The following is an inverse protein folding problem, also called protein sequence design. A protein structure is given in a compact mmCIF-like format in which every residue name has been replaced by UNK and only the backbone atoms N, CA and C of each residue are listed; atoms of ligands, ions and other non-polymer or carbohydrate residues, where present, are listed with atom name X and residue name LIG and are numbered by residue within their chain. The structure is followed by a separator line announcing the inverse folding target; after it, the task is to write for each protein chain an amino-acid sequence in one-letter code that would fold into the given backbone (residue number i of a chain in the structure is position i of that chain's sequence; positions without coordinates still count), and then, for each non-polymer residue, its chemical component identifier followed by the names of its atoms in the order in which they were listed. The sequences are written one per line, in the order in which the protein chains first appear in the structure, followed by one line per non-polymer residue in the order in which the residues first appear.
data_IF_590516681955
#
_entry.id   IF_590516681955
#
_cell.length_a   1.000
_cell.length_b   1.000
_cell.length_c   1.000
_cell.angle_alpha   90.00
_cell.angle_beta   90.00
_cell.angle_gamma   90.00
#
_symmetry.space_group_name_H-M   'P 1'
#
loop_
_entity.id
_entity.type
_entity.pdbx_description
1 polymer ?
#
# COMPACT_ATOMS: atom_id res chain seq x y z
N UNK A 1 -37.35 -19.44 74.29
CA UNK A 1 -36.95 -18.23 73.59
C UNK A 1 -36.54 -18.84 72.37
N UNK A 2 -37.22 -19.15 71.16
CA UNK A 2 -36.96 -20.94 69.91
C UNK A 2 -35.90 -20.02 68.80
N UNK A 3 -35.15 -20.76 68.82
CA UNK A 3 -34.47 -20.46 67.72
C UNK A 3 -34.68 -20.85 66.34
N UNK A 4 -35.28 -20.52 65.11
CA UNK A 4 -35.59 -21.32 63.97
C UNK A 4 -34.20 -21.33 63.32
N UNK A 5 -33.55 -22.37 62.92
CA UNK A 5 -32.54 -22.75 61.74
C UNK A 5 -33.44 -22.22 60.27
N UNK A 6 -33.05 -21.63 59.44
CA UNK A 6 -33.12 -21.71 57.53
C UNK A 6 -32.22 -21.74 57.26
N UNK A 7 -31.51 -22.64 56.77
CA UNK A 7 -30.64 -22.76 55.24
C UNK A 7 -31.46 -22.14 53.60
N UNK A 8 -30.39 -21.82 53.10
CA UNK A 8 -30.94 -21.26 51.57
C UNK A 8 -29.30 -20.87 51.42
N UNK A 9 -28.88 -21.94 50.93
CA UNK A 9 -28.09 -22.43 49.70
C UNK A 9 -28.08 -21.40 49.00
N UNK A 10 -26.70 -20.66 48.06
CA UNK A 10 -26.16 -21.07 47.67
C UNK A 10 -27.03 -20.50 45.65
N UNK A 11 -27.12 -19.16 45.22
CA UNK A 11 -27.16 -19.24 43.73
C UNK A 11 -26.88 -17.75 43.51
N UNK A 12 -24.93 -18.09 43.10
CA UNK A 12 -24.37 -16.71 42.72
C UNK A 12 -24.86 -17.05 40.63
N UNK A 13 -25.69 -16.35 40.25
CA UNK A 13 -24.88 -16.64 38.69
C UNK A 13 -24.85 -14.58 37.99
N UNK A 14 -23.67 -14.71 37.56
CA UNK A 14 -23.46 -13.94 36.05
C UNK A 14 -24.50 -13.22 35.75
N UNK A 15 -24.11 -11.81 35.84
CA UNK A 15 -24.45 -10.84 35.46
C UNK A 15 -22.93 -10.18 35.06
N UNK A 16 -22.14 -10.92 34.22
CA UNK A 16 -20.74 -10.85 33.50
C UNK A 16 -21.22 -11.20 32.11
N UNK A 17 -21.06 -10.86 31.28
CA UNK A 17 -20.64 -10.91 29.87
C UNK A 17 -21.86 -10.85 28.32
N UNK A 18 -22.46 -9.09 29.08
CA UNK A 18 -22.74 -8.56 27.64
C UNK A 18 -22.37 -7.31 26.86
N UNK A 19 -21.03 -7.13 27.07
CA UNK A 19 -20.36 -5.79 27.04
C UNK A 19 -19.16 -5.62 26.81
N UNK A 20 -18.46 -6.70 25.74
CA UNK A 20 -17.61 -6.75 25.06
C UNK A 20 -17.85 -7.28 24.16
N UNK A 21 -18.90 -6.58 22.97
CA UNK A 21 -19.03 -6.50 21.47
C UNK A 21 -18.34 -4.98 21.40
N UNK A 22 -16.56 -5.43 21.50
CA UNK A 22 -15.93 -4.87 20.47
C UNK A 22 -16.05 -5.50 18.93
N UNK A 23 -17.01 -4.43 18.50
CA UNK A 23 -16.95 -4.38 16.63
C UNK A 23 -15.87 -3.49 16.64
N UNK A 24 -15.29 -5.25 16.20
CA UNK A 24 -13.46 -4.79 15.03
C UNK A 24 -14.30 -3.72 14.21
N UNK A 25 -14.47 -2.22 14.19
CA UNK A 25 -14.65 -1.44 12.93
C UNK A 25 -13.62 -2.26 11.82
N UNK A 26 -14.11 -3.18 11.08
CA UNK A 26 -13.62 -3.66 9.86
C UNK A 26 -13.66 -2.18 9.30
N UNK A 27 -11.91 -1.95 9.10
CA UNK A 27 -11.03 -1.16 8.25
C UNK A 27 -11.85 -1.06 7.00
N UNK A 28 -12.15 0.42 6.56
CA UNK A 28 -13.14 0.86 5.08
C UNK A 28 -11.99 0.06 3.90
N UNK A 29 -12.93 -1.05 2.90
CA UNK A 29 -12.21 -1.74 2.22
C UNK A 29 -11.68 -0.68 1.32
N UNK A 30 -10.23 -1.10 1.27
CA UNK A 30 -9.07 -0.14 0.18
C UNK A 30 -9.73 -0.03 -0.95
N UNK A 31 -9.36 0.69 -2.00
CA UNK A 31 -10.16 0.82 -3.30
C UNK A 31 -9.62 -0.43 -4.38
N UNK A 32 -10.38 -0.69 -5.55
CA UNK A 32 -9.84 -1.47 -6.75
C UNK A 32 -8.34 -0.67 -7.23
N UNK A 33 -8.31 0.72 -7.61
CA UNK A 33 -7.24 1.23 -7.72
C UNK A 33 -6.44 1.40 -6.86
N UNK A 34 -6.45 1.93 -5.62
CA UNK A 34 -5.43 1.90 -5.15
C UNK A 34 -4.75 -0.10 -4.21
N UNK A 35 -5.76 -0.95 -4.77
CA UNK A 35 -4.65 -2.48 -4.43
C UNK A 35 -3.89 -2.37 -6.04
N UNK A 36 -4.19 -2.03 -7.15
CA UNK A 36 -3.60 -1.93 -8.22
C UNK A 36 -2.12 -1.25 -8.19
N UNK A 37 -2.22 0.06 -7.92
CA UNK A 37 -1.21 1.12 -7.52
C UNK A 37 -0.34 -0.05 -6.51
N UNK A 38 -0.75 -0.62 -5.73
CA UNK A 38 0.24 -1.49 -4.45
C UNK A 38 0.69 -2.32 -5.14
N UNK A 39 -0.10 -3.14 -6.00
CA UNK A 39 0.07 -4.67 -6.84
C UNK A 39 1.51 -4.12 -7.44
N UNK A 40 1.44 -2.73 -8.71
CA UNK A 40 2.52 -2.68 -9.74
C UNK A 40 3.44 -2.27 -8.80
N UNK A 41 2.93 -1.14 -7.89
CA UNK A 41 4.45 -0.72 -6.88
C UNK A 41 5.46 -2.19 -6.41
N UNK A 42 4.65 -3.29 -6.09
CA UNK A 42 5.19 -4.31 -5.54
C UNK A 42 6.29 -4.94 -6.33
N UNK A 43 5.47 -4.98 -7.82
CA UNK A 43 6.02 -5.94 -8.67
C UNK A 43 7.55 -4.86 -9.14
N UNK A 44 7.74 -4.35 -9.19
CA UNK A 44 8.71 -3.11 -9.67
C UNK A 44 9.80 -3.04 -8.37
N UNK A 45 9.28 -2.81 -7.40
CA UNK A 45 10.21 -3.78 -5.93
C UNK A 45 11.21 -4.73 -6.08
N UNK A 46 9.94 -5.93 -6.50
CA UNK A 46 10.72 -7.24 -6.69
C UNK A 46 11.75 -7.08 -7.66
N UNK A 47 11.92 -6.84 -8.51
CA UNK A 47 12.76 -6.64 -9.89
C UNK A 47 13.56 -5.53 -9.64
N UNK A 48 13.53 -4.46 -8.78
CA UNK A 48 14.48 -3.66 -8.66
C UNK A 48 15.53 -4.59 -7.53
N UNK A 49 15.13 -5.13 -6.29
CA UNK A 49 16.08 -5.78 -5.13
C UNK A 49 15.93 -7.05 -5.14
N UNK A 50 15.22 -8.04 -5.56
CA UNK A 50 15.19 -9.47 -5.95
C UNK A 50 14.68 -10.05 -4.42
N UNK A 51 13.58 -9.49 -3.68
CA UNK A 51 13.38 -9.52 -2.65
C UNK A 51 11.87 -10.32 -2.64
N UNK A 52 12.15 -11.50 -2.56
CA UNK A 52 10.80 -12.85 -2.75
C UNK A 52 9.58 -12.13 -1.62
N UNK A 53 9.75 -11.36 -0.69
CA UNK A 53 8.39 -11.06 0.32
C UNK A 53 7.91 -10.02 -0.74
N UNK A 54 7.87 -9.47 -1.61
CA UNK A 54 7.80 -8.04 -2.57
C UNK A 54 6.57 -9.00 -3.35
N UNK A 55 6.94 -10.13 -3.69
CA UNK A 55 6.33 -11.32 -3.83
C UNK A 55 4.65 -11.76 -3.26
N UNK A 56 4.95 -12.10 -2.06
CA UNK A 56 4.07 -12.40 -1.47
C UNK A 56 2.75 -10.64 -1.28
N UNK A 57 3.57 -9.59 -0.81
CA UNK A 57 2.79 -8.65 -0.57
C UNK A 57 2.11 -8.48 -2.07
N UNK A 58 2.57 -8.83 -3.30
CA UNK A 58 2.00 -8.57 -4.83
C UNK A 58 0.69 -9.85 -4.69
N UNK A 59 0.89 -10.41 -4.24
CA UNK A 59 -0.34 -11.67 -3.96
C UNK A 59 -1.12 -11.60 -2.94
N UNK A 60 -0.64 -10.88 -2.05
CA UNK A 60 -1.98 -10.69 -0.90
C UNK A 60 -2.95 -9.65 -1.43
N UNK A 61 -2.41 -8.34 -2.01
CA UNK A 61 -3.01 -6.81 -2.68
C UNK A 61 -3.79 -7.73 -3.69
N UNK A 62 -3.56 -8.22 -4.58
CA UNK A 62 -3.81 -9.37 -5.87
C UNK A 62 -5.17 -9.70 -5.46
N UNK A 63 -5.49 -10.93 -4.39
CA UNK A 63 -6.56 -11.31 -3.56
C UNK A 63 -7.40 -10.03 -3.37
N UNK A 64 -7.18 -8.89 -2.42
CA UNK A 64 -7.99 -7.80 -2.15
C UNK A 64 -8.51 -7.25 -3.54
N UNK A 65 -7.59 -6.60 -4.44
CA UNK A 65 -8.05 -6.38 -5.72
C UNK A 65 -9.02 -7.78 -6.86
N UNK A 66 -8.78 -8.87 -6.65
CA UNK A 66 -9.81 -9.83 -6.75
C UNK A 66 -11.08 -9.99 -6.71
N UNK A 67 -11.50 -9.56 -4.91
CA UNK A 67 -12.49 -9.46 -4.16
C UNK A 67 -13.11 -8.24 -4.40
N UNK A 68 -12.64 -7.21 -4.56
CA UNK A 68 -12.82 -5.72 -4.99
C UNK A 68 -13.30 -5.97 -6.50
N UNK A 69 -13.01 -6.53 -7.29
CA UNK A 69 -13.38 -6.75 -8.75
C UNK A 69 -14.65 -7.17 -9.03
N UNK A 70 -14.66 -8.26 -8.03
CA UNK A 70 -15.78 -9.01 -7.98
C UNK A 70 -17.28 -8.37 -7.64
N UNK A 71 -17.63 -7.15 -6.98
CA UNK A 71 -18.38 -6.36 -6.20
C UNK A 71 -18.62 -5.28 -7.14
N UNK A 72 -17.37 -4.86 -8.11
CA UNK A 72 -17.38 -3.46 -8.80
C UNK A 72 -17.70 -3.71 -10.68
N UNK A 73 -18.03 -2.97 -11.25
CA UNK A 73 -18.74 -2.69 -12.61
C UNK A 73 -17.67 -2.28 -13.59
N UNK A 74 -16.30 -2.36 -13.86
CA UNK A 74 -15.38 -2.09 -14.36
C UNK A 74 -15.10 -2.89 -15.38
N UNK A 75 -15.09 -3.26 -16.19
CA UNK A 75 -14.85 -4.12 -17.36
C UNK A 75 -13.28 -4.14 -17.40
N UNK A 76 -12.70 -2.82 -18.17
CA UNK A 76 -11.56 -2.29 -18.34
C UNK A 76 -10.96 -2.67 -17.33
N UNK A 77 -10.63 -2.24 -16.11
CA UNK A 77 -10.00 -2.70 -14.59
C UNK A 77 -9.83 -4.28 -14.81
N UNK A 78 -10.96 -4.80 -15.34
CA UNK A 78 -10.93 -6.17 -14.75
C UNK A 78 -10.06 -6.95 -15.38
N UNK A 79 -9.82 -6.46 -17.00
CA UNK A 79 -9.25 -7.09 -18.36
C UNK A 79 -8.17 -6.67 -18.21
N UNK A 80 -7.86 -5.67 -17.34
CA UNK A 80 -6.16 -4.91 -17.42
C UNK A 80 -5.46 -5.70 -16.24
N UNK A 81 -6.17 -5.92 -14.73
CA UNK A 81 -5.56 -6.87 -14.20
C UNK A 81 -5.34 -8.31 -14.06
N UNK A 82 -6.65 -8.83 -14.78
CA UNK A 82 -6.36 -10.28 -15.51
C UNK A 82 -5.18 -10.31 -16.64
N UNK A 83 -4.76 -9.62 -17.27
CA UNK A 83 -3.13 -9.46 -18.21
C UNK A 83 -2.26 -9.27 -17.31
N UNK A 84 -2.50 -8.21 -16.14
CA UNK A 84 -1.00 -8.07 -15.37
C UNK A 84 -0.59 -9.18 -14.20
N UNK A 85 -2.00 -10.18 -14.06
CA UNK A 85 -1.96 -11.23 -13.34
C UNK A 85 -1.12 -12.33 -14.02
N UNK A 86 -1.19 -12.59 -15.16
CA UNK A 86 -0.81 -13.26 -16.26
C UNK A 86 0.83 -13.09 -16.85
N UNK A 87 0.57 -11.97 -16.74
CA UNK A 87 2.07 -10.80 -16.86
C UNK A 87 3.16 -11.30 -16.35
N UNK A 88 2.83 -10.89 -14.74
CA UNK A 88 3.49 -11.00 -13.18
C UNK A 88 3.82 -12.27 -13.15
N UNK A 89 2.86 -13.16 -12.99
CA UNK A 89 3.05 -14.58 -12.89
C UNK A 89 4.51 -15.22 -13.71
N UNK A 90 4.38 -14.79 -15.11
CA UNK A 90 5.04 -15.08 -16.87
C UNK A 90 6.80 -15.04 -16.44
N UNK A 91 6.60 -13.22 -15.72
CA UNK A 91 7.31 -12.36 -15.47
C UNK A 91 8.41 -13.22 -14.22
N UNK A 92 7.63 -13.02 -13.12
CA UNK A 92 8.34 -13.81 -12.22
C UNK A 92 8.91 -15.60 -12.35
N UNK A 93 8.06 -16.37 -12.71
CA UNK A 93 8.72 -17.58 -13.07
C UNK A 93 9.78 -17.55 -14.13
N UNK A 94 9.95 -16.69 -14.80
CA UNK A 94 11.08 -16.16 -15.80
C UNK A 94 12.19 -15.66 -14.76
N UNK A 95 11.49 -14.88 -13.86
CA UNK A 95 13.00 -14.42 -12.65
C UNK A 95 13.74 -15.52 -11.85
N UNK A 96 13.42 -16.56 -11.85
CA UNK A 96 13.47 -18.28 -11.00
C UNK A 96 14.17 -18.80 -12.31
N UNK A 97 13.51 -18.94 -13.21
CA UNK A 97 14.14 -20.30 -14.18
C UNK A 97 15.10 -19.30 -15.50
N UNK A 98 15.01 -18.36 -15.61
CA UNK A 98 16.30 -17.56 -16.33
C UNK A 98 17.16 -16.92 -15.82
N UNK A 99 18.67 -16.89 -16.29
CA UNK A 99 19.78 -16.05 -15.95
C UNK A 99 18.92 -15.41 -16.65
N UNK A 100 18.16 -14.36 -16.46
CA UNK A 100 18.23 -12.57 -15.92
C UNK A 100 19.13 -11.51 -15.50
N UNK A 101 19.69 -11.04 -16.09
CA UNK A 101 20.43 -9.68 -15.37
C UNK A 101 19.69 -8.56 -14.64
N UNK A 102 19.51 -8.02 -13.49
CA UNK A 102 19.12 -7.38 -12.99
C UNK A 102 18.62 -6.34 -13.74
N UNK A 103 19.34 -5.20 -14.72
CA UNK A 103 18.78 -4.51 -16.13
C UNK A 103 17.55 -4.89 -16.43
N UNK A 104 17.30 -6.73 -17.00
CA UNK A 104 16.29 -7.05 -17.53
C UNK A 104 15.06 -7.29 -16.76
N UNK A 105 15.27 -7.60 -15.43
CA UNK A 105 14.13 -8.09 -14.44
C UNK A 105 13.45 -6.49 -14.73
N UNK A 106 14.22 -5.40 -14.58
CA UNK A 106 13.91 -4.04 -14.04
C UNK A 106 13.23 -3.50 -15.12
N UNK A 107 13.55 -3.59 -16.46
CA UNK A 107 13.11 -3.29 -17.96
C UNK A 107 11.69 -4.06 -18.24
N UNK A 108 11.52 -5.80 -17.90
CA UNK A 108 10.35 -6.37 -18.00
C UNK A 108 9.58 -6.01 -17.26
N UNK A 109 9.86 -5.30 -16.04
CA UNK A 109 8.89 -5.29 -15.41
C UNK A 109 8.13 -3.88 -15.58
N UNK A 110 8.78 -2.78 -16.13
CA UNK A 110 8.45 -1.36 -16.26
C UNK A 110 7.60 -1.86 -17.57
N UNK A 111 8.14 -2.79 -18.50
CA UNK A 111 6.92 -3.01 -19.91
C UNK A 111 5.98 -3.42 -19.57
N UNK A 112 5.68 -3.98 -18.21
CA UNK A 112 4.24 -5.26 -17.67
C UNK A 112 3.34 -3.70 -16.99
N UNK A 113 4.24 -3.12 -16.48
CA UNK A 113 3.85 -1.59 -15.91
C UNK A 113 2.96 -0.47 -16.64
N UNK A 114 3.54 -0.70 -18.05
CA UNK A 114 2.72 0.37 -18.95
C UNK A 114 1.35 0.36 -19.32
N UNK A 115 0.91 -0.41 -19.21
CA UNK A 115 -0.77 -0.43 -19.20
C UNK A 115 -1.67 -0.29 -18.35
N UNK A 116 -1.08 -0.70 -16.77
CA UNK A 116 -1.15 0.35 -15.72
C UNK A 116 -1.14 1.80 -15.46
N UNK A 117 -0.18 1.89 -15.72
CA UNK A 117 0.05 3.36 -15.87
C UNK A 117 -0.71 4.05 -16.78
N UNK A 118 -0.64 3.63 -18.12
CA UNK A 118 -1.96 4.21 -19.04
C UNK A 118 -3.35 4.26 -18.23
N UNK A 119 -3.62 3.09 -17.73
CA UNK A 119 -4.64 3.31 -17.30
C UNK A 119 -5.04 4.02 -15.92
N UNK A 120 -4.04 4.06 -14.80
CA UNK A 120 -3.94 5.23 -14.16
C UNK A 120 -4.05 6.42 -14.56
N UNK A 121 -3.12 7.05 -15.45
CA UNK A 121 -3.55 8.58 -16.66
C UNK A 121 -4.87 8.76 -16.82
N UNK A 122 -5.50 7.92 -17.11
CA UNK A 122 -6.88 8.30 -18.01
C UNK A 122 -8.34 8.39 -16.73
N UNK A 123 -7.61 7.25 -15.78
CA UNK A 123 -8.62 7.27 -14.52
C UNK A 123 -7.94 8.32 -13.51
N UNK A 124 -7.90 9.31 -13.47
CA UNK A 124 -7.55 10.34 -12.54
C UNK A 124 -8.33 10.50 -11.08
N UNK A 125 -7.83 10.19 -10.02
CA UNK A 125 -9.00 10.45 -8.69
C UNK A 125 -9.24 11.74 -9.24
N UNK A 126 -10.44 12.29 -8.73
CA UNK A 126 -10.71 14.01 -8.51
C UNK A 126 -10.14 13.94 -7.56
N UNK A 127 -10.09 13.93 -6.13
CA UNK A 127 -9.82 14.39 -5.05
C UNK A 127 -9.04 13.43 -4.13
N UNK A 128 -7.23 12.86 -4.42
CA UNK A 128 -6.69 12.40 -3.93
C UNK A 128 -6.58 12.50 -2.13
N UNK A 129 -6.87 11.34 -1.52
CA UNK A 129 -6.62 11.50 -0.65
C UNK A 129 -4.99 11.61 0.24
N UNK A 130 -4.91 11.30 1.26
CA UNK A 130 -3.19 11.57 1.57
C UNK A 130 -2.53 9.74 1.32
N UNK A 131 -3.80 9.01 1.99
CA UNK A 131 -3.36 8.01 1.89
C UNK A 131 -2.82 7.36 0.20
N UNK A 132 -3.98 7.86 -0.60
CA UNK A 132 -3.56 7.82 -1.96
C UNK A 132 -2.67 8.36 -2.61
N UNK A 133 -2.50 9.84 -2.41
CA UNK A 133 -0.71 10.26 -3.01
C UNK A 133 0.28 9.72 -2.18
N UNK A 134 0.56 9.02 -0.92
CA UNK A 134 1.31 7.99 -0.31
C UNK A 134 1.77 7.18 -1.23
N UNK A 135 0.93 6.32 -1.84
CA UNK A 135 0.81 5.24 -2.59
C UNK A 135 1.27 5.28 -4.02
N UNK A 136 0.84 6.64 -4.70
CA UNK A 136 0.84 7.24 -5.95
C UNK A 136 2.54 7.68 -5.88
N UNK A 137 3.03 7.77 -4.83
CA UNK A 137 4.19 8.48 -4.13
C UNK A 137 5.32 7.31 -4.47
N UNK A 138 4.60 6.23 -3.22
CA UNK A 138 5.87 5.17 -3.66
C UNK A 138 5.54 4.06 -5.04
N UNK A 139 4.38 4.45 -5.50
CA UNK A 139 4.93 3.55 -6.76
C UNK A 139 5.54 4.56 -7.51
N UNK A 140 6.09 5.90 -8.06
CA UNK A 140 6.63 6.75 -8.68
C UNK A 140 8.22 6.26 -8.27
N UNK A 141 8.51 6.13 -6.97
CA UNK A 141 9.80 5.83 -6.06
C UNK A 141 10.08 4.53 -7.16
N UNK A 142 9.57 3.41 -7.34
CA UNK A 142 9.81 1.94 -7.11
C UNK A 142 9.73 2.44 -8.82
N UNK A 143 9.08 2.87 -9.81
CA UNK A 143 9.32 3.16 -11.07
C UNK A 143 10.63 3.89 -11.03
N UNK A 144 10.82 4.99 -10.69
CA UNK A 144 12.42 5.84 -10.72
C UNK A 144 13.48 4.82 -10.74
N UNK A 145 13.47 3.85 -9.73
CA UNK A 145 14.45 3.22 -8.88
C UNK A 145 14.74 1.84 -10.41
N UNK A 146 13.81 1.46 -11.32
CA UNK A 146 13.71 0.96 -12.02
C UNK A 146 14.46 1.76 -13.32
N UNK A 147 13.56 2.57 -13.61
CA UNK A 147 14.12 3.92 -14.87
C UNK A 147 15.80 4.39 -14.69
N UNK A 148 16.12 4.18 -13.68
CA UNK A 148 17.58 5.08 -13.59
C UNK A 148 18.41 4.43 -14.02
N UNK A 149 18.22 3.08 -14.56
CA UNK A 149 19.21 2.13 -15.38
C UNK A 149 19.02 1.80 -17.00
N UNK A 150 17.46 1.76 -16.89
CA UNK A 150 17.22 1.73 -17.98
C UNK A 150 16.89 3.09 -18.85
N UNK A 151 16.66 3.90 -18.48
CA UNK A 151 15.65 5.25 -19.15
C UNK A 151 15.92 6.53 -18.09
N UNK A 152 17.61 7.27 -18.17
CA UNK A 152 17.63 8.02 -17.03
C UNK A 152 16.58 8.78 -16.96
N UNK A 153 16.63 9.48 -18.80
CA UNK A 153 15.40 10.97 -18.57
C UNK A 153 13.88 11.03 -18.15
N UNK A 154 13.56 9.32 -18.55
CA UNK A 154 12.21 9.17 -17.87
C UNK A 154 12.39 9.30 -16.22
N UNK A 155 13.69 8.62 -15.77
CA UNK A 155 13.98 8.37 -14.57
C UNK A 155 13.56 9.79 -13.56
N UNK A 156 14.35 10.94 -14.39
CA UNK A 156 14.42 12.30 -14.23
C UNK A 156 13.33 13.18 -14.24
N UNK A 157 11.99 12.38 -14.81
CA UNK A 157 11.14 13.11 -15.18
C UNK A 157 9.76 12.65 -14.16
N UNK A 158 10.02 10.99 -13.76
CA UNK A 158 9.68 10.91 -12.63
C UNK A 158 9.78 11.32 -11.38
N UNK A 159 11.35 11.51 -11.07
CA UNK A 159 11.85 12.17 -9.77
C UNK A 159 11.41 13.48 -9.70
N UNK A 160 10.65 14.47 -10.93
CA UNK A 160 10.11 15.39 -10.42
C UNK A 160 8.40 15.58 -10.20
N UNK A 161 7.84 14.66 -11.22
CA UNK A 161 7.15 14.12 -10.35
C UNK A 161 6.58 13.80 -8.95
N UNK A 162 7.41 13.40 -8.33
CA UNK A 162 8.07 12.96 -6.77
C UNK A 162 7.83 14.74 -6.11
N UNK A 163 8.93 15.18 -6.62
CA UNK A 163 9.30 16.63 -6.09
C UNK A 163 7.63 17.07 -6.10
N UNK A 164 6.95 17.48 -7.26
CA UNK A 164 5.54 17.90 -7.09
C UNK A 164 4.36 17.34 -5.53
N UNK A 165 4.39 16.09 -5.90
CA UNK A 165 3.26 15.08 -5.11
C UNK A 165 4.02 15.44 -3.69
N UNK A 166 5.67 15.89 -3.21
CA UNK A 166 5.71 15.77 -2.34
C UNK A 166 5.43 16.86 -0.76
N UNK A 167 5.10 18.07 -2.29
CA UNK A 167 4.39 19.10 -1.62
C UNK A 167 3.14 18.97 -1.03
N UNK A 168 2.64 18.51 -1.65
CA UNK A 168 1.00 17.98 -1.61
C UNK A 168 0.68 17.22 -0.14
N UNK A 169 1.80 16.17 -0.13
CA UNK A 169 1.60 14.96 0.96
C UNK A 169 1.97 15.82 1.99
N UNK A 170 2.70 16.96 2.14
CA UNK A 170 3.06 17.98 3.71
C UNK A 170 1.84 18.38 3.84
N UNK A 171 1.32 18.92 2.35
CA UNK A 171 0.20 20.16 3.38
C UNK A 171 -0.97 19.37 3.80
N UNK A 172 -1.16 18.14 3.25
CA UNK A 172 -2.25 17.00 3.63
C UNK A 172 -2.06 16.60 5.25
N UNK A 173 -0.34 16.19 5.63
CA UNK A 173 -0.41 15.95 6.88
C UNK A 173 -0.28 17.30 8.06
N UNK A 174 0.03 18.18 7.47
CA UNK A 174 0.16 19.53 8.34
C UNK A 174 -1.74 19.80 8.47
N UNK A 175 -2.61 19.99 7.59
CA UNK A 175 -3.74 20.08 7.68
C UNK A 175 -4.36 18.89 9.20
N UNK A 176 -3.52 17.76 9.02
CA UNK A 176 -4.91 16.91 9.95
C UNK A 176 -3.79 17.80 11.34
N UNK A 177 -3.27 18.82 11.94
CA UNK A 177 -2.81 19.39 13.22
C UNK A 177 -3.89 19.81 14.14
N UNK A 178 -4.83 20.24 13.53
CA UNK A 178 -6.01 20.63 14.06
C UNK A 178 -6.69 19.48 14.46
N UNK A 179 -7.54 18.30 13.44
CA UNK A 179 -8.00 17.42 13.11
C UNK A 179 -7.70 16.08 14.32
N UNK A 180 -6.49 15.59 14.11
CA UNK A 180 -5.89 14.03 14.77
C UNK A 180 -4.46 14.51 14.82
N UNK A 181 -4.14 15.48 16.20
CA UNK A 181 -2.77 15.87 16.90
C UNK A 181 -1.88 14.63 17.29
N UNK A 182 -2.18 13.68 17.59
CA UNK A 182 -1.55 12.06 17.57
C UNK A 182 -1.04 11.79 16.06
N UNK A 183 -2.32 11.43 15.25
CA UNK A 183 -1.82 11.09 13.78
C UNK A 183 -0.75 11.71 12.83
N UNK A 184 -1.00 13.12 13.29
CA UNK A 184 -0.41 14.54 12.51
C UNK A 184 1.18 14.10 12.88
N UNK A 185 1.68 14.54 14.74
CA UNK A 185 3.01 14.00 15.12
C UNK A 185 3.46 12.51 14.79
N UNK A 186 2.79 11.38 14.27
CA UNK A 186 3.46 10.16 13.88
C UNK A 186 3.42 10.60 12.78
N UNK A 187 2.66 11.11 11.55
CA UNK A 187 2.81 10.89 10.35
C UNK A 187 4.04 11.88 9.77
N UNK A 188 3.99 13.08 10.76
CA UNK A 188 5.18 13.80 10.39
C UNK A 188 6.46 13.41 10.70
N UNK A 189 6.73 12.57 11.72
CA UNK A 189 7.79 12.53 11.87
C UNK A 189 8.60 11.30 10.95
N UNK A 190 7.68 10.31 9.83
CA UNK A 190 7.75 9.19 9.50
C UNK A 190 7.80 10.13 8.01
N UNK A 191 7.45 10.80 8.18
CA UNK A 191 7.55 11.96 6.78
C UNK A 191 8.87 12.58 6.52
N UNK A 192 8.91 13.17 7.61
CA UNK A 192 10.39 13.76 7.85
C UNK A 192 11.79 12.68 7.58
N UNK A 193 11.27 11.44 8.31
CA UNK A 193 12.48 10.40 7.96
C UNK A 193 12.60 9.90 6.47
N UNK A 194 11.14 10.11 6.12
CA UNK A 194 11.39 9.72 4.30
C UNK A 194 12.24 10.95 3.75
N UNK A 195 12.10 12.39 3.76
CA UNK A 195 12.76 13.14 3.24
C UNK A 195 14.31 13.00 3.31
N UNK A 196 14.48 12.44 4.88
CA UNK A 196 16.09 12.97 5.45
C UNK A 196 16.68 11.62 4.88
N UNK A 197 16.15 10.58 4.65
CA UNK A 197 16.84 9.48 4.22
C UNK A 197 16.95 9.33 2.45
N UNK A 198 15.96 10.12 2.12
CA UNK A 198 16.45 10.08 0.34
C UNK A 198 17.09 11.13 0.50
N UNK A 199 18.08 12.65 0.98
CA UNK A 199 18.79 13.12 0.37
C UNK A 199 20.53 12.89 0.08
N UNK A 200 20.68 11.77 0.30
CA UNK A 200 22.29 11.12 0.19
C UNK A 200 21.63 10.40 -1.26
N UNK A 201 21.07 10.93 -2.40
CA UNK A 201 20.94 10.52 -3.22
C UNK A 201 20.54 8.62 -3.64
N UNK A 202 20.46 7.84 -2.51
CA UNK A 202 20.25 6.77 -2.99
C UNK A 202 18.69 6.47 -2.07
N UNK A 203 17.49 5.74 -2.78
CA UNK A 203 16.87 5.45 -2.02
C UNK A 203 16.74 3.72 -1.93
N UNK A 204 17.17 3.65 -0.28
CA UNK A 204 16.65 2.31 -0.09
C UNK A 204 15.35 1.68 0.19
N UNK A 205 15.19 1.10 -1.15
CA UNK A 205 13.95 0.82 -1.34
C UNK A 205 13.01 -0.21 -0.24
N UNK A 206 14.01 -0.21 0.45
CA UNK A 206 13.02 -1.30 1.64
C UNK A 206 12.85 -0.56 2.94
N UNK A 207 13.72 0.58 3.63
CA UNK A 207 13.25 1.29 4.66
C UNK A 207 12.21 2.27 4.10
N UNK A 208 12.22 2.81 2.70
CA UNK A 208 11.21 3.80 2.36
C UNK A 208 10.05 3.11 2.11
N UNK A 209 9.91 2.14 1.59
CA UNK A 209 8.37 1.06 1.61
C UNK A 209 8.05 0.40 2.65
N UNK A 210 8.63 0.12 4.00
CA UNK A 210 8.15 0.23 5.48
C UNK A 210 7.33 1.61 6.23
N UNK A 211 8.13 2.01 5.89
CA UNK A 211 7.64 3.69 6.04
C UNK A 211 6.18 3.98 5.50
N UNK A 212 6.33 3.85 4.26
CA UNK A 212 5.41 3.96 3.50
C UNK A 212 3.90 2.94 4.14
N UNK A 213 3.82 1.72 4.02
CA UNK A 213 3.21 0.70 4.52
C UNK A 213 2.53 0.94 5.96
N UNK A 214 3.79 1.38 7.00
CA UNK A 214 3.25 1.87 8.44
C UNK A 214 2.31 2.90 8.21
N UNK A 215 2.65 4.19 7.47
CA UNK A 215 1.60 5.51 7.04
C UNK A 215 0.48 5.10 6.83
N UNK A 216 0.36 4.10 5.34
CA UNK A 216 -0.84 3.44 4.84
C UNK A 216 -1.54 2.22 5.84
N UNK A 217 -0.88 1.60 6.39
CA UNK A 217 -1.78 1.16 7.46
C UNK A 217 -2.75 1.68 9.00
N UNK A 218 -1.85 3.11 9.49
CA UNK A 218 -2.39 4.10 9.88
C UNK A 218 -3.89 4.98 9.42
N UNK A 219 -3.76 5.19 7.76
CA UNK A 219 -4.67 5.50 7.40
C UNK A 219 -6.03 4.77 7.08
N UNK A 220 -5.74 3.58 6.25
CA UNK A 220 -6.63 2.56 6.10
C UNK A 220 -7.19 1.88 7.24
N UNK A 221 -6.93 2.26 8.68
CA UNK A 221 -7.52 1.77 9.68
C UNK A 221 -8.82 2.49 10.07
N UNK A 222 -9.26 3.73 9.33
CA UNK A 222 -9.94 4.83 9.76
C UNK A 222 -11.38 4.59 9.11
#
# INVERSE_FOLDING_TARGET
MRIPSTHLRRWLPLALLTLLGAQAQAAAPVSSQASLIDANRYLLLLSATGDERFQTYMENTGKRLDASLAANQDPALRELWSNFQQGSRKLVGSFATQKLTAQQKMSQSLALEEPVTAYLKAHPQATPTLADNLRLRALLAAREANLRSADPKQADAEAEQIKALDAGIQQQIDGLAKADPTLHADLSNRWHYLQVSQKNGKLLPYPFNAQIDAMLGKLDAR
#
